data_IF_562407509379
#
_entry.id   IF_562407509379
#
_cell.length_a   1.000
_cell.length_b   1.000
_cell.length_c   1.000
_cell.angle_alpha   90.00
_cell.angle_beta   90.00
_cell.angle_gamma   90.00
#
_symmetry.space_group_name_H-M   'P 1'
#
loop_
_entity.id
_entity.type
_entity.pdbx_description
1 polymer ?
#
# COMPACT_ATOMS: atom_id res chain seq x y z
N UNK A 1 -8.50 5.95 2.21
CA UNK A 1 -7.77 4.44 1.40
C UNK A 1 -7.38 3.26 2.62
N UNK A 2 -6.65 3.76 3.49
CA UNK A 2 -5.90 2.32 4.26
C UNK A 2 -6.71 2.00 5.21
N UNK A 3 -7.85 2.48 5.65
CA UNK A 3 -8.87 1.62 6.60
C UNK A 3 -9.59 0.43 5.24
N UNK A 4 -9.66 0.70 4.36
CA UNK A 4 -10.39 -0.32 3.68
C UNK A 4 -9.12 -1.86 3.40
N UNK A 5 -7.88 -1.40 3.13
CA UNK A 5 -6.65 -1.94 2.75
C UNK A 5 -6.79 -2.51 4.34
N UNK A 6 -6.64 -2.35 5.43
CA UNK A 6 -6.86 -2.79 6.60
C UNK A 6 -7.79 -4.35 6.64
N UNK A 7 -9.12 -3.83 6.57
CA UNK A 7 -11.05 -4.51 6.44
C UNK A 7 -10.58 -6.00 5.33
N UNK A 8 -9.59 -5.40 4.06
CA UNK A 8 -9.47 -6.24 3.27
C UNK A 8 -7.99 -7.31 4.03
N UNK A 9 -7.07 -7.32 4.54
CA UNK A 9 -6.23 -7.63 4.88
C UNK A 9 -6.66 -8.49 6.57
N UNK A 10 -7.51 -8.39 6.88
CA UNK A 10 -7.98 -9.21 7.76
C UNK A 10 -8.57 -10.83 7.88
N UNK A 11 -8.79 -11.21 6.22
CA UNK A 11 -9.35 -12.62 6.30
C UNK A 11 -8.09 -13.29 5.24
N UNK A 12 -7.00 -12.74 5.07
CA UNK A 12 -5.71 -13.04 4.63
C UNK A 12 -4.72 -14.12 5.17
N UNK A 13 -4.17 -14.97 4.63
CA UNK A 13 -3.21 -15.72 5.06
C UNK A 13 -1.99 -14.90 5.44
N UNK A 14 -1.79 -14.95 6.83
CA UNK A 14 -0.89 -14.51 7.90
C UNK A 14 0.55 -14.94 6.74
N UNK A 15 1.04 -16.22 6.78
CA UNK A 15 2.35 -16.86 6.40
C UNK A 15 2.64 -16.56 4.78
N UNK A 16 1.58 -15.34 3.92
CA UNK A 16 1.46 -15.71 2.66
C UNK A 16 2.02 -14.15 2.50
N UNK A 17 3.01 -13.61 1.44
CA UNK A 17 3.39 -12.48 1.71
C UNK A 17 2.53 -11.47 1.17
N UNK A 18 2.30 -10.40 1.37
CA UNK A 18 0.58 -9.25 0.78
C UNK A 18 1.67 -8.17 0.53
N UNK A 19 1.65 -7.67 -0.70
CA UNK A 19 2.03 -6.53 -1.15
C UNK A 19 0.24 -5.70 -1.46
N UNK A 20 0.96 -4.62 -0.45
CA UNK A 20 -0.02 -3.28 -0.66
C UNK A 20 0.20 -2.06 -1.08
N UNK A 21 -0.24 -1.91 -3.19
CA UNK A 21 0.17 -0.58 -3.82
C UNK A 21 -0.49 0.33 -3.43
N UNK A 22 -0.07 1.19 -2.51
CA UNK A 22 -1.02 2.37 -3.11
C UNK A 22 -0.45 3.54 -4.45
N UNK A 23 -1.94 3.86 -5.77
CA UNK A 23 -1.48 4.17 -6.23
C UNK A 23 -2.41 5.44 -5.97
N UNK A 24 -1.57 7.17 -6.20
CA UNK A 24 -2.16 8.38 -6.11
C UNK A 24 -1.23 9.56 -6.94
N UNK A 25 -2.82 10.17 -7.03
CA UNK A 25 -2.03 11.28 -8.27
C UNK A 25 -2.36 12.92 -6.90
N UNK A 26 -2.30 12.66 -6.38
CA UNK A 26 -2.64 13.77 -4.93
C UNK A 26 -2.26 13.60 -3.98
N UNK A 27 -2.40 14.91 -3.15
CA UNK A 27 -2.39 14.57 -1.81
C UNK A 27 -3.29 14.03 -0.94
N UNK A 28 -3.25 13.18 0.18
CA UNK A 28 -4.22 12.84 1.30
C UNK A 28 -5.43 13.91 2.09
N UNK A 29 -6.61 13.11 1.72
CA UNK A 29 -7.59 14.07 2.44
C UNK A 29 -7.65 13.39 3.90
N UNK A 30 -7.56 12.37 3.75
CA UNK A 30 -7.34 11.64 5.23
C UNK A 30 -6.33 10.92 5.91
N UNK A 31 -6.34 10.88 7.36
CA UNK A 31 -5.47 10.81 8.11
C UNK A 31 -4.64 9.46 7.94
N UNK A 32 -2.90 9.43 7.52
CA UNK A 32 -2.13 8.12 6.90
C UNK A 32 -2.20 7.65 8.27
N UNK A 33 -1.48 8.17 9.13
CA UNK A 33 -0.74 8.09 10.07
C UNK A 33 -0.68 6.69 11.00
N UNK A 34 -1.88 6.52 11.28
CA UNK A 34 -2.67 5.38 12.36
C UNK A 34 -2.71 4.13 11.29
N UNK A 35 -3.58 4.01 10.45
CA UNK A 35 -3.89 3.32 9.30
C UNK A 35 -2.75 2.56 8.73
N UNK A 36 -1.89 3.55 8.72
CA UNK A 36 -0.02 3.10 7.57
C UNK A 36 0.82 2.59 8.87
N UNK A 37 0.67 2.70 10.25
CA UNK A 37 1.34 2.25 11.64
C UNK A 37 0.84 0.84 11.52
N UNK A 38 -0.58 0.46 11.59
CA UNK A 38 -1.27 -0.75 11.69
C UNK A 38 -0.90 -1.42 10.37
N UNK A 39 -1.20 -1.22 9.64
CA UNK A 39 -0.47 -2.28 7.94
C UNK A 39 1.06 -2.20 8.27
N UNK A 40 1.79 -1.82 8.63
CA UNK A 40 3.25 -1.76 9.18
C UNK A 40 3.57 -3.09 9.96
N UNK A 41 2.47 -3.19 10.99
CA UNK A 41 2.70 -3.78 12.73
C UNK A 41 2.36 -5.74 11.72
N UNK A 42 1.78 -5.37 10.49
CA UNK A 42 1.27 -7.05 10.00
C UNK A 42 1.97 -7.64 9.77
N UNK A 43 2.14 -9.16 10.24
CA UNK A 43 3.64 -9.99 9.65
C UNK A 43 3.16 -10.25 8.12
N UNK A 44 4.90 -10.06 7.10
CA UNK A 44 4.34 -10.41 6.12
C UNK A 44 4.10 -9.39 4.91
N UNK A 45 2.97 -8.71 5.47
CA UNK A 45 2.68 -7.23 4.60
C UNK A 45 3.72 -6.08 4.43
N UNK A 46 3.97 -5.88 3.17
CA UNK A 46 4.50 -4.71 2.52
C UNK A 46 3.97 -3.61 1.61
N UNK A 47 4.16 -2.49 2.12
CA UNK A 47 3.41 -1.62 1.96
C UNK A 47 3.98 -0.34 0.35
N UNK A 48 3.78 -0.27 -0.49
CA UNK A 48 4.19 0.56 -1.90
C UNK A 48 3.59 1.28 -1.69
N UNK A 49 4.07 2.65 -2.20
CA UNK A 49 3.65 3.66 -2.72
C UNK A 49 3.93 4.28 -3.90
N UNK A 50 3.43 4.87 -5.16
CA UNK A 50 3.52 5.27 -6.51
C UNK A 50 2.64 6.43 -6.76
N UNK A 51 2.96 7.69 -7.31
CA UNK A 51 2.73 8.72 -7.60
C UNK A 51 2.74 8.69 -9.20
N UNK A 52 1.80 9.27 -9.76
CA UNK A 52 2.51 9.66 -11.06
C UNK A 52 2.27 11.20 -11.28
N UNK A 53 1.84 11.99 -10.39
CA UNK A 53 1.72 13.44 -11.16
C UNK A 53 3.30 14.19 -10.00
N UNK A 54 2.72 15.47 -9.95
CA UNK A 54 3.31 16.00 -9.29
C UNK A 54 2.98 16.66 -8.18
N UNK A 55 1.60 16.29 -7.99
CA UNK A 55 0.92 17.27 -6.68
C UNK A 55 0.95 16.12 -5.04
N UNK A 56 2.21 15.44 -4.76
CA UNK A 56 2.06 15.53 -3.72
C UNK A 56 3.02 15.53 -2.88
N UNK A 57 3.04 15.09 -1.56
CA UNK A 57 2.96 15.19 -0.26
C UNK A 57 4.55 13.84 0.34
N UNK A 58 5.60 14.41 0.54
CA UNK A 58 7.22 13.64 0.91
C UNK A 58 6.66 12.73 2.21
N UNK A 59 6.34 13.24 3.08
CA UNK A 59 5.71 12.91 3.93
C UNK A 59 4.53 11.87 4.66
N UNK A 60 3.63 12.00 3.33
CA UNK A 60 2.59 10.74 3.50
C UNK A 60 2.87 9.97 2.92
N UNK A 61 2.91 10.06 1.79
CA UNK A 61 4.87 8.17 0.79
C UNK A 61 5.15 7.83 1.74
N UNK A 62 5.59 8.59 2.37
CA UNK A 62 6.88 7.96 3.06
C UNK A 62 6.54 7.03 4.44
N UNK A 63 5.07 7.88 5.16
CA UNK A 63 4.23 7.34 6.07
C UNK A 63 3.91 6.02 5.71
N UNK A 64 3.17 6.44 4.57
CA UNK A 64 2.03 5.08 3.71
C UNK A 64 3.47 3.98 3.34
N UNK A 65 4.23 4.11 2.61
CA UNK A 65 5.26 3.18 2.50
C UNK A 65 6.26 2.26 3.93
N UNK A 66 6.35 3.16 4.63
CA UNK A 66 7.31 2.53 6.14
C UNK A 66 8.43 2.71 5.63
N UNK A 67 8.87 2.46 4.32
CA UNK A 67 10.28 2.23 4.04
C UNK A 67 10.31 3.24 2.80
N UNK A 68 11.43 4.77 2.86
CA UNK A 68 11.72 5.12 1.40
C UNK A 68 11.97 4.65 0.45
N UNK A 69 12.46 3.26 0.24
CA UNK A 69 13.20 2.62 -0.51
C UNK A 69 11.80 2.29 -1.49
N UNK A 70 10.30 2.18 -1.07
CA UNK A 70 9.40 1.47 -1.36
C UNK A 70 8.70 3.00 -2.27
N UNK A 71 9.19 3.91 -2.16
CA UNK A 71 8.31 4.80 -3.03
C UNK A 71 8.92 5.38 -4.27
N UNK A 72 8.05 5.62 -4.96
CA UNK A 72 8.51 5.46 -6.52
C UNK A 72 7.53 6.94 -7.42
N UNK A 73 7.69 7.57 -7.98
CA UNK A 73 7.26 8.81 -8.28
C UNK A 73 7.57 9.30 -9.84
N UNK A 74 6.54 9.02 -9.97
CA UNK A 74 6.61 9.36 -12.03
C UNK A 74 6.44 8.85 -12.64
N UNK A 75 6.18 8.53 -13.85
CA UNK A 75 5.67 7.25 -14.38
C UNK A 75 6.86 6.36 -14.82
N UNK A 76 8.16 6.94 -15.04
CA UNK A 76 9.38 6.00 -15.03
C UNK A 76 9.50 5.44 -13.90
N UNK A 77 9.19 5.18 -12.78
CA UNK A 77 9.07 4.59 -11.75
C UNK A 77 8.80 3.34 -12.16
N UNK A 78 7.79 3.16 -12.88
CA UNK A 78 7.16 1.95 -12.84
C UNK A 78 7.56 0.99 -13.22
N UNK A 79 8.59 0.92 -14.26
CA UNK A 79 9.62 -0.41 -13.88
C UNK A 79 10.40 -0.80 -12.75
N UNK A 80 10.54 0.15 -11.67
CA UNK A 80 11.46 -0.28 -10.60
C UNK A 80 10.25 -0.62 -9.81
N UNK A 81 9.24 -0.30 -9.44
CA UNK A 81 8.10 -0.79 -8.83
C UNK A 81 7.91 -2.57 -9.37
N UNK A 82 7.86 -2.65 -10.40
CA UNK A 82 7.70 -4.06 -11.36
C UNK A 82 8.78 -5.15 -11.05
N UNK A 83 9.85 -4.40 -10.68
CA UNK A 83 10.68 -5.17 -10.24
C UNK A 83 10.80 -5.19 -8.93
N UNK A 84 10.79 -4.31 -8.04
CA UNK A 84 10.69 -4.55 -6.45
C UNK A 84 9.28 -5.59 -6.27
N UNK A 85 8.16 -5.76 -7.35
CA UNK A 85 7.07 -6.36 -6.53
C UNK A 85 7.55 -7.61 -7.06
N UNK A 86 7.78 -8.30 -8.37
CA UNK A 86 8.50 -9.42 -8.95
C UNK A 86 9.96 -9.63 -8.00
N UNK A 87 10.74 -9.20 -7.41
CA UNK A 87 11.60 -9.79 -6.81
C UNK A 87 11.19 -10.68 -5.71
N UNK A 88 11.22 -11.69 -5.93
CA UNK A 88 11.49 -13.09 -5.02
C UNK A 88 12.26 -12.98 -4.05
N UNK A 89 12.44 -12.67 -2.92
CA UNK A 89 13.12 -12.70 -2.06
C UNK A 89 12.71 -13.75 -1.03
N UNK A 90 12.70 -15.00 -1.69
CA UNK A 90 12.19 -16.05 -0.36
C UNK A 90 13.55 -16.77 0.17
N UNK A 91 13.91 -15.31 1.26
CA UNK A 91 14.99 -15.47 2.11
C UNK A 91 14.24 -17.11 2.95
N UNK A 92 14.94 -17.71 3.35
CA UNK A 92 14.13 -19.33 4.25
C UNK A 92 13.89 -19.13 5.23
N UNK A 93 12.57 -18.96 5.15
CA UNK A 93 11.20 -19.08 6.60
C UNK A 93 12.14 -19.05 7.54
N UNK A 94 12.66 -18.69 8.39
CA UNK A 94 12.62 -19.10 9.96
C UNK A 94 11.38 -19.19 10.46
N UNK A 95 10.50 -20.28 10.07
CA UNK A 95 9.98 -20.60 11.34
C UNK A 95 9.88 -20.16 12.89
N UNK A 96 9.43 -19.93 13.54
CA UNK A 96 9.81 -19.64 14.58
C UNK A 96 9.44 -20.71 15.18
N UNK A 97 9.87 -21.80 15.67
CA UNK A 97 10.52 -23.41 16.13
C UNK A 97 9.54 -23.81 17.27
N UNK A 98 8.72 -24.88 17.08
CA UNK A 98 7.83 -25.34 18.09
C UNK A 98 8.91 -26.60 18.09
N UNK A 99 9.74 -26.74 19.62
CA UNK A 99 10.36 -27.72 19.39
C UNK A 99 9.71 -29.51 19.79
N UNK A 100 10.86 -30.11 18.71
CA UNK A 100 10.70 -32.09 18.91
C UNK A 100 9.36 -32.34 18.19
N UNK A 101 10.23 -33.07 17.09
CA UNK A 101 9.29 -34.28 16.33
C UNK A 101 10.98 -34.48 15.33
N UNK A 102 11.37 -35.80 15.68
CA UNK A 102 12.76 -36.00 14.62
C UNK A 102 12.42 -36.97 13.42
N UNK A 103 12.90 -36.93 12.54
CA UNK A 103 13.18 -36.87 10.98
C UNK A 103 12.91 -38.37 10.23
N UNK A 104 11.33 -38.02 9.69
CA UNK A 104 11.67 -39.59 8.62
C UNK A 104 11.36 -38.82 7.50
N UNK A 105 12.56 -39.28 6.52
CA UNK A 105 13.33 -39.21 5.04
C UNK A 105 12.56 -37.95 4.01
N UNK A 106 13.35 -37.50 3.60
CA UNK A 106 13.84 -37.50 1.86
C UNK A 106 13.13 -38.42 1.32
N UNK A 107 12.64 -38.19 0.35
CA UNK A 107 12.34 -38.10 -1.10
C UNK A 107 11.26 -37.99 -1.95
N UNK A 108 9.99 -37.43 -1.25
CA UNK A 108 9.12 -36.87 -2.14
C UNK A 108 8.20 -35.49 -1.18
N UNK A 109 8.92 -34.64 -1.91
CA UNK A 109 8.28 -32.84 -2.11
C UNK A 109 9.23 -32.14 -2.66
N UNK A 110 9.82 -32.36 -4.71
CA UNK A 110 10.37 -31.78 -4.78
C UNK A 110 9.30 -30.49 -5.63
N UNK A 111 7.89 -30.62 -4.84
CA UNK A 111 7.24 -29.94 -5.15
C UNK A 111 7.28 -28.34 -4.16
N UNK A 112 8.01 -27.26 -5.31
CA UNK A 112 8.34 -25.85 -4.57
C UNK A 112 6.82 -25.28 -4.35
N UNK A 113 6.12 -25.04 -2.83
CA UNK A 113 5.36 -24.48 -2.91
C UNK A 113 4.99 -23.60 -3.74
N UNK A 114 3.51 -23.30 -4.53
CA UNK A 114 2.92 -21.95 -5.57
C UNK A 114 2.85 -21.06 -4.37
N UNK A 115 4.05 -20.34 -4.65
CA UNK A 115 3.98 -18.57 -3.90
C UNK A 115 2.84 -18.13 -4.83
N UNK A 116 1.35 -18.56 -4.38
CA UNK A 116 0.83 -17.28 -4.36
C UNK A 116 0.77 -16.44 -3.76
N UNK A 117 1.19 -14.76 -4.25
CA UNK A 117 0.88 -13.47 -4.26
C UNK A 117 0.01 -13.05 -4.22
N UNK A 118 -0.72 -12.43 -3.29
CA UNK A 118 -2.12 -11.68 -3.15
C UNK A 118 -1.31 -10.29 -3.21
N UNK A 119 -1.71 -9.83 -4.85
CA UNK A 119 -1.93 -8.42 -5.30
C UNK A 119 -2.95 -7.55 -4.68
N UNK A 120 -3.28 -6.80 -3.42
CA UNK A 120 -4.67 -5.83 -3.79
C UNK A 120 -4.17 -4.21 -4.25
N UNK A 121 -4.78 -3.82 -5.33
CA UNK A 121 -4.41 -2.71 -5.88
C UNK A 121 -5.38 -1.33 -5.46
N UNK A 122 -5.70 -0.49 -4.77
CA UNK A 122 -6.50 0.10 -4.40
C UNK A 122 -5.91 1.74 -5.15
N UNK A 123 -6.78 1.86 -5.87
CA UNK A 123 -7.08 3.30 -6.51
C UNK A 123 -7.40 4.08 -5.99
N UNK A 124 -6.81 5.01 -5.66
CA UNK A 124 -7.87 6.57 -4.89
C UNK A 124 -8.56 7.06 -5.93
N UNK A 125 -9.41 7.58 -6.32
CA UNK A 125 -10.19 9.05 -6.91
C UNK A 125 -9.05 10.38 -6.78
N UNK A 126 -8.95 10.93 -7.56
CA UNK A 126 -8.66 12.45 -7.32
C UNK A 126 -9.74 13.04 -7.75
N UNK A 127 -9.81 14.14 -7.07
CA UNK A 127 -11.10 15.06 -6.77
C UNK A 127 -11.03 16.18 -8.00
N UNK A 128 -11.88 16.11 -8.53
CA UNK A 128 -12.36 17.65 -9.40
C UNK A 128 -12.47 18.40 -8.51
N UNK A 129 -11.75 20.00 -9.11
CA UNK A 129 -11.40 21.27 -7.92
C UNK A 129 -12.83 21.64 -7.98
N UNK A 130 -13.69 21.91 -7.11
CA UNK A 130 -15.05 22.82 -7.01
C UNK A 130 -14.79 23.77 -6.14
N UNK A 131 -14.26 24.69 -7.29
CA UNK A 131 -14.05 26.05 -6.07
C UNK A 131 -15.40 26.27 -4.96
N UNK A 132 -15.14 26.51 -3.95
CA UNK A 132 -15.92 27.04 -3.10
C UNK A 132 -16.14 28.34 -3.39
N UNK A 133 -16.75 29.44 -3.28
CA UNK A 133 -17.42 30.70 -3.82
C UNK A 133 -17.70 30.85 -2.14
N UNK A 134 -16.93 31.52 -1.81
CA UNK A 134 -16.41 32.65 -0.45
C UNK A 134 -17.84 33.51 -0.42
N UNK A 135 -18.58 33.30 0.93
CA UNK A 135 -19.73 33.83 1.08
C UNK A 135 -19.79 35.30 1.34
N UNK A 136 -18.91 36.29 0.60
CA UNK A 136 -18.56 37.81 0.36
C UNK A 136 -19.19 38.01 -1.22
N UNK A 137 -19.22 36.67 -1.82
CA UNK A 137 -20.00 36.60 -3.54
C UNK A 137 -21.79 36.62 -3.31
N UNK A 138 -22.23 36.38 -2.36
CA UNK A 138 -23.64 36.29 -2.26
C UNK A 138 -24.85 37.48 -2.16
N UNK A 139 -23.69 38.47 -1.35
CA UNK A 139 -24.60 39.87 -1.25
C UNK A 139 -24.96 40.46 -2.25
N UNK A 140 -24.27 40.83 -3.39
CA UNK A 140 -24.06 41.40 -4.19
C UNK A 140 -25.10 41.44 -5.45
N UNK A 141 -25.84 40.48 -5.18
CA UNK A 141 -26.78 39.78 -6.25
C UNK A 141 -28.63 40.46 -5.66
N UNK A 142 -28.60 40.62 -4.51
CA UNK A 142 -29.92 40.87 -3.72
C UNK A 142 -29.76 42.32 -3.31
N UNK A 143 -29.32 43.21 -4.37
CA UNK A 143 -29.67 45.07 -4.41
C UNK A 143 -29.39 45.44 -5.94
N UNK A 144 -30.26 45.21 -6.73
CA UNK A 144 -30.18 46.31 -7.77
C UNK A 144 -32.27 46.32 -7.62
N UNK A 145 -32.83 47.75 -7.71
CA UNK A 145 -33.79 47.90 -8.04
C UNK A 145 -34.79 47.10 -9.55
#
# INVERSE_FOLDING_TARGET
ALNLSLEALRTRRPNVPTNVVVITDGFSYDIVDGPAEELHRLPNVRTFTVTVTDAWRESELQTIAGNPRRVFKGMESVPQLVTALTSCNSGPRKGEGIPDEPSIDSFLSSRSPIATTTTTTITTKSATYVPILSSTQKETLRTKP
#
